data_IF_585636408191
#
_entry.id   IF_585636408191
#
_cell.length_a   1.000
_cell.length_b   1.000
_cell.length_c   1.000
_cell.angle_alpha   90.00
_cell.angle_beta   90.00
_cell.angle_gamma   90.00
#
_symmetry.space_group_name_H-M   'P 1'
#
loop_
_entity.id
_entity.type
_entity.pdbx_description
1 polymer ?
#
# COMPACT_ATOMS: atom_id res chain seq x y z
N UNK A 1 57.26 -49.80 -45.56
CA UNK A 1 58.00 -49.46 -45.90
C UNK A 1 57.76 -47.99 -45.39
N UNK A 2 58.83 -46.91 -45.08
CA UNK A 2 58.73 -45.97 -44.46
C UNK A 2 58.25 -44.49 -45.62
N UNK A 3 57.48 -43.59 -45.09
CA UNK A 3 57.58 -42.16 -45.26
C UNK A 3 57.97 -41.15 -46.22
N UNK A 4 57.93 -40.07 -46.67
CA UNK A 4 57.31 -39.15 -45.46
C UNK A 4 56.82 -38.05 -45.27
N UNK A 5 56.29 -37.23 -44.48
CA UNK A 5 55.91 -35.69 -44.08
C UNK A 5 56.49 -34.81 -44.92
N UNK A 6 55.20 -33.86 -45.22
CA UNK A 6 55.62 -32.70 -45.45
C UNK A 6 54.54 -31.58 -44.81
N UNK A 7 55.45 -30.76 -44.27
CA UNK A 7 55.01 -29.46 -43.17
C UNK A 7 54.19 -28.43 -44.07
N UNK A 8 52.96 -27.72 -44.58
CA UNK A 8 52.85 -26.89 -45.02
C UNK A 8 52.54 -25.39 -44.01
N UNK A 9 52.74 -25.18 -43.60
CA UNK A 9 52.13 -24.10 -42.44
C UNK A 9 51.19 -22.55 -43.31
N UNK A 10 50.00 -22.78 -42.72
CA UNK A 10 49.18 -22.01 -43.11
C UNK A 10 49.25 -20.83 -42.32
N UNK A 11 49.64 -19.50 -42.49
CA UNK A 11 49.21 -18.45 -41.60
C UNK A 11 47.88 -18.03 -41.86
N UNK A 12 47.32 -18.20 -40.41
CA UNK A 12 45.66 -17.35 -40.38
C UNK A 12 45.32 -16.49 -39.63
N UNK A 13 45.29 -15.43 -40.61
CA UNK A 13 44.94 -14.16 -39.86
C UNK A 13 43.66 -14.32 -39.30
N UNK A 14 44.04 -14.11 -37.40
CA UNK A 14 42.77 -13.70 -36.88
C UNK A 14 42.26 -12.30 -37.18
N UNK A 15 41.28 -12.02 -37.58
CA UNK A 15 40.89 -11.36 -37.64
C UNK A 15 39.83 -10.91 -36.61
N UNK A 16 40.24 -9.68 -35.60
CA UNK A 16 39.38 -10.25 -34.30
C UNK A 16 38.29 -8.82 -34.59
N UNK A 17 37.23 -9.60 -35.21
CA UNK A 17 35.78 -8.91 -35.17
C UNK A 17 35.64 -8.05 -33.15
N UNK A 18 35.57 -7.45 -32.80
CA UNK A 18 35.20 -6.65 -31.67
C UNK A 18 33.69 -7.02 -31.96
N UNK A 19 33.13 -7.59 -31.18
CA UNK A 19 31.89 -7.88 -30.74
C UNK A 19 31.29 -6.74 -29.59
N UNK A 20 30.95 -5.47 -30.28
CA UNK A 20 30.36 -4.47 -29.28
C UNK A 20 29.10 -5.19 -28.30
N UNK A 21 29.47 -5.80 -27.09
CA UNK A 21 28.42 -6.17 -26.12
C UNK A 21 27.87 -4.63 -25.77
N UNK A 22 26.50 -4.52 -26.59
CA UNK A 22 25.43 -3.61 -26.27
C UNK A 22 24.69 -4.08 -24.48
N UNK A 23 25.99 -3.99 -24.02
CA UNK A 23 25.15 -3.57 -22.22
C UNK A 23 23.42 -2.91 -22.13
N UNK A 24 22.88 -3.53 -22.16
CA UNK A 24 21.42 -3.41 -22.36
C UNK A 24 21.63 -2.78 -21.28
N UNK A 25 21.60 -1.36 -20.55
CA UNK A 25 21.12 -0.63 -19.32
C UNK A 25 19.91 -1.41 -18.77
N UNK A 26 19.45 -1.77 -18.46
CA UNK A 26 18.90 -2.04 -17.41
C UNK A 26 18.43 -0.75 -16.64
N UNK A 27 17.71 -0.10 -16.74
CA UNK A 27 17.28 1.01 -16.25
C UNK A 27 16.45 0.84 -15.28
N UNK A 28 17.19 0.65 -13.67
CA UNK A 28 16.60 0.27 -12.89
C UNK A 28 15.50 1.63 -12.58
N UNK A 29 14.26 0.76 -12.77
CA UNK A 29 12.90 1.60 -12.29
C UNK A 29 13.02 1.52 -11.35
N UNK A 30 13.57 2.18 -10.00
CA UNK A 30 13.70 2.06 -8.60
C UNK A 30 12.66 3.27 -8.36
N UNK A 31 11.31 2.71 -8.24
CA UNK A 31 10.44 3.90 -7.14
C UNK A 31 11.32 4.85 -6.87
N UNK A 32 11.37 5.94 -7.01
CA UNK A 32 12.20 7.14 -6.75
C UNK A 32 11.60 6.99 -4.97
N UNK A 33 13.11 6.97 -4.64
CA UNK A 33 13.06 6.88 -2.48
C UNK A 33 11.98 7.96 -2.22
N UNK A 34 11.23 8.13 -1.62
CA UNK A 34 10.33 9.75 -0.80
C UNK A 34 11.44 10.26 -0.71
N UNK A 35 11.01 12.07 -0.84
CA UNK A 35 12.04 13.31 -0.92
C UNK A 35 12.41 13.06 0.69
N UNK A 36 13.76 13.04 1.09
CA UNK A 36 13.77 12.92 2.80
C UNK A 36 12.87 13.79 3.31
N UNK A 37 11.80 15.21 2.62
CA UNK A 37 10.97 15.67 3.60
C UNK A 37 9.80 14.98 3.88
N UNK A 38 9.34 13.88 2.97
CA UNK A 38 8.43 13.04 3.26
C UNK A 38 8.79 12.21 4.45
N UNK A 39 10.09 11.32 4.59
CA UNK A 39 10.36 10.35 5.20
C UNK A 39 11.13 11.12 6.95
N UNK A 40 10.92 12.59 6.91
CA UNK A 40 11.70 13.63 7.69
C UNK A 40 10.30 13.78 8.82
N UNK A 41 8.94 14.06 8.15
CA UNK A 41 7.76 14.51 8.76
C UNK A 41 7.50 13.49 10.10
N UNK A 42 7.52 14.08 11.12
CA UNK A 42 7.85 13.04 12.97
C UNK A 42 6.41 12.77 13.04
N UNK A 43 5.18 12.92 12.38
CA UNK A 43 3.68 13.14 12.30
C UNK A 43 3.54 13.41 13.66
N UNK A 44 4.36 14.23 14.28
CA UNK A 44 3.61 14.53 15.76
C UNK A 44 2.50 15.16 15.86
N UNK A 45 1.33 15.80 14.69
CA UNK A 45 0.40 16.18 15.00
C UNK A 45 -0.99 14.67 14.90
N UNK A 46 -0.37 13.65 14.41
CA UNK A 46 -0.95 12.32 14.39
C UNK A 46 -0.80 11.85 15.87
N UNK A 47 0.27 11.65 16.51
CA UNK A 47 0.00 11.22 18.03
C UNK A 47 -0.54 12.11 18.81
N UNK A 48 -0.58 13.52 18.77
CA UNK A 48 -1.04 14.14 19.22
C UNK A 48 -3.08 13.95 19.38
N UNK A 49 -3.03 13.63 17.99
CA UNK A 49 -4.51 13.35 18.01
C UNK A 49 -4.93 11.83 18.89
N UNK A 50 -3.82 10.90 18.86
CA UNK A 50 -4.14 9.49 18.91
C UNK A 50 -4.14 10.06 20.72
N UNK A 51 -3.46 10.66 21.17
CA UNK A 51 -3.14 11.26 22.67
C UNK A 51 -4.40 11.95 23.52
N UNK A 52 -4.84 12.58 22.67
CA UNK A 52 -6.50 13.33 22.65
C UNK A 52 -7.82 12.09 22.32
N UNK A 53 -7.98 10.97 22.10
CA UNK A 53 -8.94 10.26 21.51
C UNK A 53 -9.27 9.53 22.99
N UNK A 54 -10.67 9.64 22.84
CA UNK A 54 -11.41 8.73 23.83
C UNK A 54 -11.58 7.76 23.90
N UNK A 55 -11.50 7.15 22.81
CA UNK A 55 -12.02 5.72 21.81
C UNK A 55 -10.93 4.89 22.92
N UNK A 56 -11.44 3.42 23.09
CA UNK A 56 -10.42 2.38 23.37
C UNK A 56 -9.36 2.01 22.20
N UNK A 57 -7.77 1.92 22.75
CA UNK A 57 -7.07 1.23 21.47
C UNK A 57 -6.27 0.78 22.79
N UNK A 58 -5.82 -0.06 21.73
CA UNK A 58 -5.11 -1.06 22.18
C UNK A 58 -4.30 -1.70 20.88
N UNK A 59 -2.69 -2.41 21.79
CA UNK A 59 -2.71 -3.60 20.42
C UNK A 59 -2.46 -4.88 21.04
N UNK A 60 -3.38 -5.44 19.82
CA UNK A 60 -3.31 -7.28 20.07
C UNK A 60 -2.61 -7.88 19.34
N UNK A 61 -1.82 -9.09 19.65
CA UNK A 61 -1.38 -10.39 18.81
C UNK A 61 -2.04 -10.88 18.20
N UNK A 62 -2.46 -11.34 16.94
CA UNK A 62 -3.18 -12.28 16.12
C UNK A 62 -2.32 -13.41 15.68
N UNK A 63 -2.96 -14.20 15.65
CA UNK A 63 -1.94 -15.51 15.52
C UNK A 63 -2.79 -16.01 13.73
N UNK A 64 -1.50 -16.29 13.27
CA UNK A 64 -1.14 -16.66 11.97
C UNK A 64 -0.44 -17.79 11.70
N UNK A 65 -0.91 -19.07 12.16
CA UNK A 65 0.15 -20.48 12.37
C UNK A 65 0.88 -20.05 14.06
N UNK A 66 2.24 -20.37 13.83
CA UNK A 66 3.53 -19.77 14.55
C UNK A 66 3.35 -18.41 14.50
N UNK A 67 3.23 -17.80 13.76
CA UNK A 67 3.53 -16.19 13.47
C UNK A 67 2.65 -15.80 14.19
N UNK A 68 3.29 -14.24 14.93
CA UNK A 68 2.02 -13.28 15.41
C UNK A 68 2.29 -11.94 15.08
N UNK A 69 0.96 -11.54 14.54
CA UNK A 69 0.64 -9.83 13.97
C UNK A 69 0.03 -9.49 14.88
N UNK A 70 1.64 -8.41 15.44
CA UNK A 70 1.31 -7.05 16.50
C UNK A 70 -0.39 -6.24 15.56
N UNK A 71 -1.53 -5.67 16.00
CA UNK A 71 -2.17 -5.30 15.04
C UNK A 71 -2.77 -3.90 16.06
N UNK A 72 -2.87 -2.97 15.47
CA UNK A 72 -3.20 -1.46 16.84
C UNK A 72 -4.92 -1.45 16.23
N UNK A 73 -5.61 -1.86 17.23
CA UNK A 73 -7.51 -1.89 17.48
C UNK A 73 -7.96 -0.80 18.01
N UNK A 74 -8.64 -0.20 17.12
CA UNK A 74 -9.36 0.76 17.71
C UNK A 74 -10.97 0.98 17.76
N UNK A 75 -11.80 0.77 18.61
CA UNK A 75 -13.41 0.31 19.04
C UNK A 75 -14.16 2.05 18.74
N UNK A 76 -15.34 2.04 18.50
CA UNK A 76 -15.96 2.57 18.14
C UNK A 76 -16.95 3.22 19.64
N UNK A 77 -17.02 4.25 19.98
CA UNK A 77 -18.17 4.50 20.88
C UNK A 77 -18.92 4.42 20.44
N UNK A 78 -19.58 3.50 20.27
CA UNK A 78 -21.23 2.60 19.96
C UNK A 78 -21.43 1.55 21.06
N UNK A 79 -22.91 1.53 21.40
CA UNK A 79 -23.53 0.40 21.50
C UNK A 79 -23.72 -0.80 21.03
N UNK A 80 -24.03 -0.60 19.44
CA UNK A 80 -24.14 -1.19 18.53
C UNK A 80 -23.05 -2.38 18.10
N UNK A 81 -23.46 -3.02 17.23
CA UNK A 81 -22.10 -3.80 16.71
C UNK A 81 -22.20 -3.21 15.40
N UNK A 82 -20.22 -2.82 15.27
CA UNK A 82 -19.96 -2.26 13.90
C UNK A 82 -19.60 -3.61 12.88
N UNK A 83 -19.35 -2.77 11.97
CA UNK A 83 -18.61 -2.80 10.36
C UNK A 83 -17.18 -3.12 10.42
N UNK A 84 -16.43 -4.08 10.76
CA UNK A 84 -14.32 -4.04 11.12
C UNK A 84 -13.84 -3.34 9.50
N UNK A 85 -13.03 -2.53 9.52
CA UNK A 85 -12.05 -2.20 8.90
C UNK A 85 -10.49 -2.65 8.84
N UNK A 86 -10.26 -3.40 7.72
CA UNK A 86 -8.91 -3.83 8.15
C UNK A 86 -8.32 -2.68 7.16
N UNK A 87 -6.91 -2.16 8.07
CA UNK A 87 -6.17 -1.10 7.34
C UNK A 87 -4.89 -1.40 7.33
N UNK A 88 -4.63 -1.60 6.10
CA UNK A 88 -3.08 -2.05 5.26
C UNK A 88 -2.14 -0.71 5.37
N UNK A 89 -1.34 -0.32 6.07
CA UNK A 89 -0.42 0.48 6.07
C UNK A 89 0.53 0.68 4.57
N UNK A 90 1.32 2.05 4.52
CA UNK A 90 2.11 1.96 3.69
C UNK A 90 3.34 1.80 3.34
N UNK A 91 4.27 2.56 2.85
CA UNK A 91 5.33 1.45 2.66
C UNK A 91 6.75 2.23 3.65
N UNK A 92 5.80 2.51 4.58
CA UNK A 92 6.43 3.67 5.29
C UNK A 92 6.29 2.64 6.76
N UNK A 93 5.11 1.11 7.20
CA UNK A 93 5.17 0.57 8.25
C UNK A 93 3.76 1.05 8.85
N UNK A 94 3.90 0.62 10.04
CA UNK A 94 2.92 1.13 11.12
C UNK A 94 3.29 2.42 11.69
N UNK A 95 3.22 3.20 10.81
CA UNK A 95 3.35 4.53 11.01
C UNK A 95 2.23 5.01 12.50
N UNK A 96 2.70 6.28 12.80
CA UNK A 96 1.87 7.33 13.42
C UNK A 96 0.60 8.01 13.11
N UNK A 97 0.83 7.45 11.62
CA UNK A 97 -0.74 8.29 10.84
C UNK A 97 -1.46 6.90 10.72
N UNK A 98 -1.08 6.30 10.57
CA UNK A 98 -1.55 4.98 10.23
C UNK A 98 -2.46 4.88 11.22
N UNK A 99 -1.87 4.72 12.52
CA UNK A 99 -2.79 4.12 14.05
C UNK A 99 -3.40 5.46 13.93
N UNK A 100 -3.17 6.43 13.74
CA UNK A 100 -4.26 8.23 13.78
C UNK A 100 -5.43 7.97 13.01
N UNK A 101 -4.89 7.33 11.66
CA UNK A 101 -6.24 6.98 10.87
C UNK A 101 -6.85 5.86 11.04
N UNK A 102 -6.54 4.84 12.01
CA UNK A 102 -7.82 3.84 12.50
C UNK A 102 -8.42 4.25 13.61
N UNK A 103 -7.83 5.30 14.25
CA UNK A 103 -9.03 5.94 15.35
C UNK A 103 -9.99 6.75 14.30
N UNK A 104 -9.47 7.27 13.60
CA UNK A 104 -10.41 8.21 13.23
C UNK A 104 -11.50 7.44 12.11
N UNK A 105 -11.23 6.11 11.62
CA UNK A 105 -12.68 5.24 11.39
C UNK A 105 -13.25 4.93 12.48
N UNK A 106 -12.68 4.44 14.14
CA UNK A 106 -13.06 4.54 14.71
C UNK A 106 -14.29 5.57 15.21
N UNK A 107 -13.58 6.49 15.29
CA UNK A 107 -14.78 8.02 15.05
C UNK A 107 -15.72 8.09 13.94
N UNK A 108 -15.70 6.98 12.90
CA UNK A 108 -17.18 7.37 11.97
C UNK A 108 -17.72 6.02 12.42
N UNK A 109 -17.37 5.32 13.17
CA UNK A 109 -18.60 4.30 14.15
C UNK A 109 -18.14 2.68 13.56
N UNK A 110 -16.97 2.57 13.15
CA UNK A 110 -16.25 1.39 12.71
C UNK A 110 -15.43 0.94 13.34
N UNK A 111 -15.09 -0.62 14.06
CA UNK A 111 -14.03 -1.43 14.54
C UNK A 111 -13.02 -0.69 13.35
N UNK A 112 -12.04 -0.74 14.01
CA UNK A 112 -10.76 -0.31 13.28
C UNK A 112 -9.63 -0.81 13.17
N UNK A 113 -9.02 -2.05 12.49
CA UNK A 113 -7.67 -2.70 12.94
C UNK A 113 -6.89 -2.37 11.87
N UNK A 114 -5.71 -2.25 12.20
CA UNK A 114 -4.12 -2.06 11.61
C UNK A 114 -3.08 -3.18 11.99
N UNK A 115 -2.96 -4.13 11.01
CA UNK A 115 -1.58 -4.68 11.23
C UNK A 115 -0.59 -4.65 11.04
N UNK A 116 0.41 -4.61 11.80
CA UNK A 116 2.06 -4.39 11.20
C UNK A 116 2.46 -5.24 10.79
N UNK A 117 2.52 -5.68 9.50
CA UNK A 117 3.09 -6.22 8.84
C UNK A 117 4.44 -7.46 8.81
N UNK A 118 5.54 -6.50 9.39
CA UNK A 118 6.38 -6.63 9.79
C UNK A 118 6.46 -7.38 10.90
N UNK A 119 5.43 -7.63 11.94
CA UNK A 119 5.68 -8.33 13.31
C UNK A 119 6.46 -9.36 13.17
N UNK A 120 7.48 -9.33 14.00
CA UNK A 120 8.35 -10.60 14.11
C UNK A 120 9.88 -10.12 13.27
N UNK A 121 10.42 -9.37 12.41
CA UNK A 121 11.21 -9.08 11.70
C UNK A 121 12.22 -8.16 12.23
N UNK A 122 11.81 -7.53 13.23
CA UNK A 122 12.56 -6.45 13.72
C UNK A 122 13.69 -7.10 14.82
N UNK A 123 14.42 -6.49 16.05
CA UNK A 123 15.00 -6.93 17.08
C UNK A 123 14.79 -7.50 18.00
N UNK A 124 14.67 -8.64 18.38
CA UNK A 124 13.99 -9.25 19.28
C UNK A 124 12.57 -9.12 19.10
N UNK A 125 11.97 -9.86 17.81
CA UNK A 125 10.58 -10.33 17.37
C UNK A 125 9.50 -8.75 17.32
N UNK A 126 10.36 -7.60 17.71
CA UNK A 126 9.69 -6.65 17.49
C UNK A 126 9.11 -6.24 15.72
N UNK A 127 8.21 -5.28 15.46
CA UNK A 127 7.61 -4.62 14.16
C UNK A 127 8.76 -3.36 13.74
N UNK A 128 7.67 -2.59 13.18
CA UNK A 128 7.98 -1.46 12.12
C UNK A 128 8.65 -0.22 13.94
N UNK A 129 8.27 -0.24 14.30
CA UNK A 129 8.94 0.75 15.31
C UNK A 129 10.26 0.03 16.26
N UNK A 130 10.84 -1.42 16.25
CA UNK A 130 11.97 -1.71 16.51
C UNK A 130 13.27 -1.51 15.30
N UNK A 131 12.66 -1.01 14.08
CA UNK A 131 13.14 -1.55 13.13
C UNK A 131 14.40 -0.20 12.43
N UNK A 132 15.10 -0.38 11.86
CA UNK A 132 16.02 1.06 11.48
C UNK A 132 14.91 1.86 10.30
N UNK A 133 14.65 3.17 10.48
CA UNK A 133 13.62 3.74 9.15
C UNK A 133 13.60 3.62 8.05
N UNK A 134 15.03 3.25 7.83
CA UNK A 134 16.00 3.52 6.57
C UNK A 134 16.12 1.95 5.77
N UNK A 135 15.68 0.74 6.68
CA UNK A 135 15.01 -0.60 6.03
C UNK A 135 13.49 -0.93 6.23
N UNK A 136 12.71 -0.06 6.40
CA UNK A 136 11.43 -0.16 6.53
C UNK A 136 10.88 -0.74 5.23
N UNK A 137 11.32 0.28 4.32
CA UNK A 137 10.64 0.56 3.56
C UNK A 137 10.96 -1.21 2.52
N UNK A 138 12.22 -1.36 1.89
CA UNK A 138 13.21 -2.40 1.74
C UNK A 138 12.21 -3.49 2.68
N UNK A 139 11.96 -4.38 3.61
CA UNK A 139 11.49 -5.10 4.92
C UNK A 139 10.20 -5.20 3.93
N UNK A 140 9.43 -4.30 3.79
CA UNK A 140 8.14 -3.90 3.10
C UNK A 140 7.43 -4.69 1.92
N UNK A 141 8.82 -4.60 1.29
CA UNK A 141 9.33 -4.67 -0.57
C UNK A 141 9.45 -6.36 -0.39
N UNK A 142 9.80 -6.63 0.19
CA UNK A 142 10.73 -7.78 0.22
C UNK A 142 9.57 -9.35 1.03
N UNK A 143 8.36 -8.71 1.80
CA UNK A 143 7.29 -9.64 2.80
C UNK A 143 7.03 -10.41 1.41
N UNK A 144 6.70 -11.55 1.59
CA UNK A 144 6.21 -12.66 0.55
C UNK A 144 4.81 -12.79 0.87
N UNK A 145 4.51 -12.82 -0.43
CA UNK A 145 2.81 -12.45 -0.85
C UNK A 145 2.01 -13.20 -0.57
N UNK A 146 2.25 -14.67 -0.21
CA UNK A 146 1.37 -15.45 1.19
C UNK A 146 1.76 -14.95 2.21
N UNK A 147 2.43 -14.77 2.82
CA UNK A 147 2.46 -14.53 4.14
C UNK A 147 1.65 -12.86 4.24
N UNK A 148 1.57 -11.67 3.66
CA UNK A 148 0.83 -10.94 3.55
C UNK A 148 -0.86 -11.08 3.56
N UNK A 149 -1.17 -12.47 2.70
CA UNK A 149 -2.19 -12.54 2.47
C UNK A 149 -2.81 -13.62 3.53
N UNK A 150 -1.90 -14.56 3.97
CA UNK A 150 -2.13 -15.07 5.52
C UNK A 150 -2.38 -14.42 6.61
N UNK A 151 -1.17 -13.38 6.93
CA UNK A 151 -1.43 -12.79 7.98
C UNK A 151 -2.89 -11.83 7.65
N UNK A 152 -3.20 -11.16 7.14
CA UNK A 152 -4.43 -10.46 6.33
C UNK A 152 -5.70 -11.60 7.07
N UNK A 153 -5.55 -12.51 6.48
CA UNK A 153 -6.89 -13.83 6.98
C UNK A 153 -6.78 -13.62 7.80
N UNK A 154 -5.54 -13.99 8.55
CA UNK A 154 -5.75 -14.24 10.51
C UNK A 154 -6.63 -12.61 10.81
N UNK A 155 -6.33 -11.49 10.77
CA UNK A 155 -6.78 -10.18 11.19
C UNK A 155 -8.60 -10.16 10.47
N UNK A 156 -8.56 -10.27 9.56
CA UNK A 156 -9.83 -10.80 9.44
C UNK A 156 -11.03 -11.66 10.07
N UNK A 157 -10.56 -12.59 10.22
CA UNK A 157 -11.25 -13.97 11.00
C UNK A 157 -11.10 -13.43 12.51
N UNK A 158 -9.98 -13.01 12.78
CA UNK A 158 -9.89 -11.96 14.65
C UNK A 158 -11.11 -11.46 14.61
N UNK A 159 -10.69 -10.07 13.96
CA UNK A 159 -11.74 -8.64 13.93
C UNK A 159 -13.53 -9.27 14.05
N UNK A 160 -13.63 -10.14 12.62
CA UNK A 160 -14.81 -10.52 12.58
C UNK A 160 -15.75 -11.14 13.76
N UNK A 161 -15.12 -12.39 14.53
CA UNK A 161 -15.12 -12.63 15.88
C UNK A 161 -15.55 -11.84 17.14
N UNK A 162 -15.02 -10.42 17.07
CA UNK A 162 -14.83 -9.53 18.05
C UNK A 162 -16.58 -9.33 18.52
N UNK A 163 -17.27 -9.29 19.81
CA UNK A 163 -18.32 -9.17 20.41
C UNK A 163 -19.04 -8.27 19.78
N UNK A 164 -17.75 -6.79 19.54
CA UNK A 164 -17.98 -5.82 19.20
C UNK A 164 -18.33 -5.47 17.43
N UNK A 165 -18.01 -7.04 16.69
CA UNK A 165 -18.36 -6.68 15.58
C UNK A 165 -19.58 -7.44 15.44
N UNK A 166 -20.40 -6.86 14.09
CA UNK A 166 -21.25 -7.36 13.12
C UNK A 166 -21.38 -8.46 12.34
N UNK A 167 -19.62 -8.84 12.34
CA UNK A 167 -19.39 -9.63 11.05
C UNK A 167 -18.88 -9.51 10.11
N UNK A 168 -18.98 -8.36 9.82
CA UNK A 168 -19.10 -7.48 7.81
C UNK A 168 -17.53 -7.32 8.53
N UNK A 169 -16.75 -7.41 7.48
CA UNK A 169 -15.43 -6.68 7.14
C UNK A 169 -15.20 -6.11 5.93
N UNK A 170 -15.04 -5.14 5.57
CA UNK A 170 -13.98 -4.52 4.54
C UNK A 170 -12.53 -4.02 5.04
N UNK A 171 -11.87 -4.06 3.66
CA UNK A 171 -10.24 -3.78 3.59
C UNK A 171 -10.12 -2.45 3.15
N UNK A 172 -8.83 -1.62 3.71
CA UNK A 172 -8.84 -0.45 3.14
C UNK A 172 -6.93 -0.40 3.47
N UNK A 173 -6.24 -0.03 1.94
CA UNK A 173 -5.22 0.18 2.20
C UNK A 173 -4.75 1.63 1.43
N UNK A 174 -3.43 1.94 1.86
CA UNK A 174 -3.35 3.12 1.30
C UNK A 174 -1.75 2.67 0.67
N UNK A 175 -0.94 3.18 -0.58
CA UNK A 175 0.51 3.48 -1.18
C UNK A 175 0.56 1.77 -2.15
N UNK A 176 1.61 1.34 -1.04
CA UNK A 176 1.92 0.10 -1.28
C UNK A 176 0.60 -0.80 -0.67
N UNK A 177 -0.05 -0.46 0.59
CA UNK A 177 -0.88 -1.01 0.93
C UNK A 177 -2.18 -0.97 -0.01
N UNK A 178 -2.18 0.05 -0.73
CA UNK A 178 -3.39 0.28 -1.38
C UNK A 178 -3.38 -0.72 -2.78
N UNK A 179 -1.84 -1.66 -3.34
CA UNK A 179 -1.72 -2.61 -3.72
C UNK A 179 -2.18 -3.71 -3.51
N UNK A 180 -2.31 -3.66 -1.99
CA UNK A 180 -2.29 -4.96 -1.68
C UNK A 180 -3.88 -5.23 -0.62
N UNK A 181 -4.49 -4.20 -0.70
CA UNK A 181 -5.98 -4.15 -0.61
C UNK A 181 -6.97 -4.70 -2.24
N UNK A 182 -5.89 -4.15 -3.10
CA UNK A 182 -6.46 -4.60 -4.62
C UNK A 182 -6.21 -6.25 -4.81
N UNK A 183 -4.69 -6.47 -4.14
CA UNK A 183 -4.34 -7.97 -3.95
C UNK A 183 -5.12 -8.77 -3.48
N UNK A 184 -5.51 -8.38 -1.97
CA UNK A 184 -6.29 -9.41 -1.46
C UNK A 184 -7.83 -8.92 -1.38
N UNK A 185 -8.32 -8.46 -2.13
CA UNK A 185 -9.84 -8.77 -2.90
C UNK A 185 -9.88 -9.78 -4.15
N UNK A 186 -8.43 -10.41 -4.63
CA UNK A 186 -8.36 -11.58 -5.30
C UNK A 186 -8.20 -12.67 -4.56
N UNK A 187 -8.08 -12.86 -2.89
CA UNK A 187 -7.60 -13.77 -2.64
C UNK A 187 -8.42 -14.31 -1.28
N UNK A 188 -9.53 -13.06 -1.04
CA UNK A 188 -10.41 -13.30 -0.20
C UNK A 188 -11.86 -12.69 -0.61
N UNK A 189 -12.79 -13.67 -1.05
CA UNK A 189 -13.79 -13.52 -1.32
C UNK A 189 -15.12 -13.29 -0.30
N UNK A 190 -15.01 -13.05 1.19
CA UNK A 190 -15.26 -13.18 2.57
C UNK A 190 -15.87 -11.49 2.90
N UNK A 191 -14.82 -10.90 1.66
CA UNK A 191 -14.84 -9.46 2.76
C UNK A 191 -15.84 -8.59 1.84
N UNK A 192 -16.57 -7.26 1.97
CA UNK A 192 -18.05 -6.62 1.74
C UNK A 192 -17.22 -5.71 0.48
N UNK A 193 -16.14 -5.11 0.95
CA UNK A 193 -15.35 -4.27 -0.31
C UNK A 193 -13.89 -4.08 0.24
N UNK A 194 -13.08 -3.96 -1.31
CA UNK A 194 -12.30 -3.19 -0.93
C UNK A 194 -11.87 -1.41 -1.00
N UNK A 195 -10.77 -1.04 -0.28
CA UNK A 195 -10.78 0.22 -1.20
C UNK A 195 -9.49 0.66 -1.05
N UNK A 196 -9.09 0.87 -2.52
CA UNK A 196 -7.73 0.94 -2.64
C UNK A 196 -7.37 2.97 -3.12
N UNK A 197 -6.72 3.12 -2.19
CA UNK A 197 -6.40 4.43 -1.81
C UNK A 197 -4.49 4.34 -3.00
N UNK A 198 -4.48 4.99 -3.95
CA UNK A 198 -3.51 5.46 -4.93
C UNK A 198 -2.49 4.22 -4.95
N UNK A 199 -3.37 3.14 -4.70
CA UNK A 199 -2.53 1.67 -5.62
C UNK A 199 -2.43 1.03 -6.76
N UNK A 200 -1.92 0.36 -7.06
CA UNK A 200 -2.30 -0.41 -8.37
C UNK A 200 -3.08 -1.67 -8.38
N UNK A 201 -3.81 -2.22 -9.05
CA UNK A 201 -3.87 -3.37 -9.20
C UNK A 201 -2.68 -4.39 -9.50
N UNK A 202 -3.42 -5.52 -9.22
CA UNK A 202 -2.21 -6.87 -9.61
C UNK A 202 -1.88 -7.01 -10.65
N UNK A 203 -0.53 -7.39 -11.06
CA UNK A 203 0.33 -7.70 -12.06
C UNK A 203 0.83 -8.54 -12.05
N UNK A 204 1.36 -9.45 -13.55
CA UNK A 204 1.84 -10.47 -13.86
C UNK A 204 2.96 -10.37 -15.04
N UNK A 205 3.87 -11.13 -15.00
CA UNK A 205 5.07 -11.22 -15.88
C UNK A 205 5.91 -10.13 -16.01
N UNK A 206 6.78 -9.94 -16.38
CA UNK A 206 7.93 -9.09 -16.52
C UNK A 206 7.96 -7.45 -17.40
N UNK A 207 6.50 -7.73 -18.14
CA UNK A 207 6.28 -6.64 -18.20
C UNK A 207 4.59 -6.03 -17.47
N UNK A 208 4.57 -6.12 -16.67
CA UNK A 208 3.59 -5.93 -15.25
C UNK A 208 2.17 -6.02 -16.35
N UNK A 209 2.19 -6.87 -16.89
CA UNK A 209 0.47 -6.66 -17.59
C UNK A 209 -0.28 -7.43 -16.44
N UNK A 210 -1.34 -6.36 -16.22
CA UNK A 210 -2.91 -6.24 -15.41
C UNK A 210 -3.29 -8.31 -15.60
N UNK A 211 -2.70 -8.78 -14.28
CA UNK A 211 -3.20 -10.25 -13.74
C UNK A 211 -4.89 -10.46 -14.02
N UNK A 212 -5.16 -10.33 -15.05
CA UNK A 212 -6.54 -11.00 -15.42
C UNK A 212 -7.34 -11.89 -14.48
N UNK A 213 -6.15 -13.27 -14.32
CA UNK A 213 -6.63 -14.70 -13.81
C UNK A 213 -6.94 -14.20 -12.49
N UNK A 214 -6.03 -13.18 -11.35
CA UNK A 214 -5.94 -12.78 -10.31
C UNK A 214 -7.57 -12.38 -10.35
N UNK A 215 -7.74 -10.74 -11.08
CA UNK A 215 -9.12 -10.27 -11.04
C UNK A 215 -9.92 -11.16 -11.41
N UNK A 216 -10.24 -11.97 -11.89
CA UNK A 216 -11.39 -13.03 -12.32
C UNK A 216 -11.53 -13.13 -10.93
N UNK A 217 -11.18 -13.73 -9.53
CA UNK A 217 -11.30 -14.03 -8.52
C UNK A 217 -11.99 -12.99 -7.60
N UNK A 218 -12.13 -11.85 -8.02
CA UNK A 218 -12.75 -10.75 -6.87
C UNK A 218 -14.51 -10.86 -7.09
N UNK A 219 -14.51 -10.78 -5.65
CA UNK A 219 -16.11 -11.02 -5.24
C UNK A 219 -17.22 -9.74 -5.10
N UNK A 220 -15.93 -8.76 -3.97
CA UNK A 220 -16.46 -7.94 -3.37
C UNK A 220 -16.23 -6.33 -4.11
N UNK A 221 -16.91 -5.57 -4.39
CA UNK A 221 -16.72 -3.80 -5.09
C UNK A 221 -15.27 -3.72 -4.73
N UNK A 222 -14.60 -2.93 -5.76
CA UNK A 222 -13.39 -2.51 -5.85
C UNK A 222 -13.34 -0.91 -6.06
N UNK A 223 -12.89 0.17 -4.75
CA UNK A 223 -13.35 1.50 -4.60
C UNK A 223 -12.34 1.93 -4.55
N UNK A 224 -11.80 2.77 -5.57
CA UNK A 224 -10.29 3.46 -5.77
C UNK A 224 -10.28 4.95 -5.90
N UNK A 225 -8.89 5.59 -4.97
CA UNK A 225 -9.26 6.80 -4.95
C UNK A 225 -7.87 7.03 -5.64
N UNK A 226 -8.09 8.26 -6.22
CA UNK A 226 -6.61 8.37 -6.83
C UNK A 226 -6.13 9.86 -7.02
N UNK A 227 -4.67 9.99 -6.84
CA UNK A 227 -4.56 11.28 -7.22
C UNK A 227 -3.90 11.80 -8.29
N UNK A 228 -4.60 13.01 -8.63
CA UNK A 228 -4.71 13.73 -10.14
C UNK A 228 -2.97 13.78 -10.72
N UNK A 229 -1.97 14.06 -9.64
CA UNK A 229 -0.61 14.22 -9.90
C UNK A 229 0.37 12.83 -9.89
N UNK A 230 -0.73 12.11 -9.49
CA UNK A 230 0.04 10.45 -9.89
C UNK A 230 0.33 9.63 -11.09
N UNK A 231 0.99 10.54 -11.52
CA UNK A 231 0.95 9.75 -13.17
C UNK A 231 1.29 8.12 -13.40
N UNK A 232 2.46 8.04 -12.15
CA UNK A 232 2.68 6.35 -12.62
C UNK A 232 1.59 5.77 -12.20
N UNK A 233 0.86 5.86 -11.00
CA UNK A 233 -0.13 5.47 -10.74
C UNK A 233 -1.85 5.71 -11.88
N UNK A 234 -1.79 6.89 -12.25
CA UNK A 234 -2.96 7.13 -13.56
C UNK A 234 -2.38 6.21 -14.69
N UNK A 235 -1.33 5.80 -14.94
CA UNK A 235 -0.83 5.60 -16.44
C UNK A 235 -1.79 4.04 -15.90
N UNK A 236 -1.52 3.29 -14.89
CA UNK A 236 -2.24 1.53 -15.05
C UNK A 236 -3.74 1.80 -14.39
N UNK A 237 -4.65 2.96 -15.28
CA UNK A 237 -6.12 2.86 -14.81
C UNK A 237 -6.65 2.20 -15.93
N UNK A 238 -6.29 3.13 -16.92
CA UNK A 238 -7.27 2.41 -18.10
C UNK A 238 -6.93 1.02 -18.46
N UNK A 239 -5.84 0.51 -18.01
CA UNK A 239 -5.80 -1.06 -18.48
C UNK A 239 -6.75 -1.83 -17.23
N UNK A 240 -6.77 -0.97 -15.90
CA UNK A 240 -7.19 -1.95 -14.74
C UNK A 240 -8.61 -1.92 -14.96
N UNK A 241 -9.24 -0.66 -15.61
CA UNK A 241 -10.72 -0.23 -15.80
C UNK A 241 -11.12 -1.49 -17.03
N UNK A 242 -10.36 -1.59 -17.98
CA UNK A 242 -10.84 -2.30 -19.31
C UNK A 242 -10.79 -3.91 -19.00
N UNK A 243 -10.16 -4.05 -18.06
CA UNK A 243 -9.62 -6.03 -17.68
C UNK A 243 -11.29 -5.65 -16.31
N UNK A 244 -11.25 -5.36 -15.42
CA UNK A 244 -12.87 -5.32 -14.82
C UNK A 244 -13.70 -5.49 -15.78
N UNK A 245 -14.16 -3.92 -16.27
CA UNK A 245 -15.34 -4.78 -16.98
C UNK A 245 -15.02 -5.60 -18.51
N UNK A 246 -14.22 -6.35 -18.84
CA UNK A 246 -14.27 -7.21 -19.34
C UNK A 246 -14.59 -8.51 -18.34
N UNK A 247 -14.32 -8.64 -17.27
CA UNK A 247 -14.34 -9.44 -16.31
C UNK A 247 -15.71 -9.25 -15.50
N UNK A 248 -16.82 -7.98 -15.38
CA UNK A 248 -17.73 -8.09 -14.85
C UNK A 248 -17.33 -7.72 -13.77
N UNK A 249 -16.51 -7.41 -13.02
CA UNK A 249 -16.06 -6.78 -11.88
C UNK A 249 -16.40 -5.64 -11.56
N UNK A 250 -17.03 -5.31 -10.30
CA UNK A 250 -17.53 -3.71 -9.69
C UNK A 250 -15.73 -3.25 -9.71
N UNK A 251 -15.75 -2.19 -10.30
CA UNK A 251 -14.37 -1.30 -9.88
C UNK A 251 -14.90 0.43 -10.05
N UNK A 252 -14.73 0.95 -9.38
CA UNK A 252 -15.17 2.51 -9.59
C UNK A 252 -13.55 3.43 -8.96
N UNK A 253 -12.96 3.63 -9.74
CA UNK A 253 -12.02 4.69 -9.86
C UNK A 253 -12.47 6.12 -9.39
N UNK A 254 -11.93 6.60 -8.64
CA UNK A 254 -12.27 8.48 -8.69
C UNK A 254 -10.92 9.05 -8.39
N UNK A 255 -10.08 10.20 -9.34
CA UNK A 255 -9.23 10.76 -9.39
C UNK A 255 -9.49 12.38 -9.12
N UNK A 256 -8.36 12.48 -7.78
CA UNK A 256 -8.41 13.75 -7.14
C UNK A 256 -7.57 14.54 -7.56
N UNK A 257 -8.19 15.45 -8.49
CA UNK A 257 -7.12 16.47 -9.14
C UNK A 257 -6.78 17.98 -8.41
N UNK A 258 -5.47 17.81 -8.68
CA UNK A 258 -4.54 18.18 -8.10
C UNK A 258 -3.90 17.94 -7.09
N UNK A 259 -3.89 16.76 -6.46
CA UNK A 259 -3.51 15.80 -5.28
C UNK A 259 -2.49 15.39 -5.68
N UNK A 260 -1.12 15.17 -4.75
CA UNK A 260 -0.23 14.38 -4.89
C UNK A 260 -0.51 13.27 -4.43
N UNK A 261 0.48 11.98 -4.58
CA UNK A 261 0.75 10.69 -3.81
C UNK A 261 0.59 10.98 -2.25
N UNK A 262 -0.49 10.04 -1.49
CA UNK A 262 -0.22 9.92 -0.36
C UNK A 262 -1.11 11.11 0.27
N UNK A 263 -1.56 11.57 -0.65
CA UNK A 263 -2.61 13.04 0.13
C UNK A 263 -3.67 12.88 1.57
N UNK A 264 -3.68 11.29 1.25
CA UNK A 264 -5.12 11.13 2.91
C UNK A 264 -3.94 11.51 3.83
N UNK A 265 -2.93 11.70 4.22
CA UNK A 265 -1.77 12.28 4.67
C UNK A 265 -2.19 14.15 5.39
N UNK A 266 -2.95 14.47 4.60
CA UNK A 266 -3.28 16.04 4.27
C UNK A 266 -4.25 16.15 5.88
N UNK A 267 -5.27 15.35 6.15
CA UNK A 267 -6.41 15.25 7.18
C UNK A 267 -5.61 16.03 8.00
N UNK A 268 -4.82 15.61 9.14
CA UNK A 268 -4.46 16.84 9.84
C UNK A 268 -3.82 16.82 10.51
N UNK A 269 -2.49 17.51 9.10
CA UNK A 269 -1.08 17.75 8.90
C UNK A 269 -1.25 19.09 8.61
N UNK A 270 -0.80 20.04 9.47
CA UNK A 270 -0.36 21.64 9.33
C UNK A 270 0.00 21.73 8.11
N UNK A 271 -0.89 22.65 7.96
CA UNK A 271 -0.27 24.27 6.77
C UNK A 271 1.24 24.23 6.75
N UNK A 272 1.78 24.14 5.85
CA UNK A 272 2.68 25.15 5.56
C UNK A 272 3.60 26.07 6.48
N UNK A 273 4.04 26.16 7.20
CA UNK A 273 4.10 28.17 7.98
C UNK A 273 5.90 28.63 7.63
N UNK A 274 6.69 27.90 6.91
CA UNK A 274 8.02 28.43 6.67
C UNK A 274 7.57 29.37 5.68
N UNK A 275 7.31 30.71 5.46
CA UNK A 275 6.91 31.59 4.59
C UNK A 275 8.38 31.98 4.10
N UNK A 276 9.40 31.69 4.36
CA UNK A 276 10.88 31.80 3.81
C UNK A 276 11.56 30.77 2.79
N UNK A 277 10.85 29.75 2.54
CA UNK A 277 10.81 28.71 1.91
C UNK A 277 10.78 29.23 0.65
N UNK A 278 12.09 28.82 -0.41
CA UNK A 278 12.59 29.17 -1.90
C UNK A 278 11.39 28.60 -2.64
N UNK A 279 10.74 27.39 -2.30
CA UNK A 279 9.54 26.83 -2.97
C UNK A 279 8.06 27.11 -1.70
N UNK A 280 7.81 27.55 -0.86
CA UNK A 280 7.00 27.62 -0.03
C UNK A 280 5.72 27.67 -0.45
N UNK A 281 5.11 28.87 -1.83
CA UNK A 281 4.08 28.89 -2.47
C UNK A 281 3.65 27.36 -3.39
N UNK A 282 4.83 26.86 -3.72
CA UNK A 282 4.26 25.63 -4.24
C UNK A 282 4.30 24.74 -3.30
N UNK A 283 4.36 24.49 -1.89
CA UNK A 283 4.31 23.40 -0.94
C UNK A 283 2.71 23.74 -0.53
N UNK A 284 2.06 24.98 -0.09
CA UNK A 284 1.04 25.67 0.21
C UNK A 284 0.26 25.32 -1.17
N UNK A 285 0.12 25.38 -2.19
CA UNK A 285 -0.65 24.97 -2.86
C UNK A 285 -0.75 23.15 -3.22
N UNK A 286 0.31 22.67 -2.66
CA UNK A 286 0.37 21.37 -2.94
C UNK A 286 -0.66 20.75 -1.36
N UNK A 287 -0.52 21.24 -0.68
CA UNK A 287 -1.15 21.04 0.54
C UNK A 287 -2.42 21.45 0.27
N UNK A 288 -2.75 22.07 0.00
CA UNK A 288 -4.29 22.89 0.02
C UNK A 288 -5.18 21.88 -1.05
N UNK A 289 -4.59 21.47 -1.94
CA UNK A 289 -5.02 20.48 -2.98
C UNK A 289 -5.29 18.97 -2.73
N UNK A 290 -4.21 18.62 -1.88
CA UNK A 290 -4.32 17.22 -1.01
C UNK A 290 -5.24 17.54 0.11
N UNK A 291 -5.26 18.36 0.83
CA UNK A 291 -6.43 18.65 1.59
C UNK A 291 -7.72 18.68 1.69
N UNK A 292 -8.42 19.43 0.04
CA UNK A 292 -9.36 19.24 -0.46
C UNK A 292 -9.58 17.59 -1.44
N UNK A 293 -8.42 16.89 -1.71
CA UNK A 293 -8.93 15.51 -1.99
C UNK A 293 -8.80 14.82 -0.80
N UNK A 294 -8.16 14.87 -0.16
CA UNK A 294 -8.70 14.31 1.09
C UNK A 294 -9.89 14.67 2.14
N UNK A 295 -10.30 15.77 2.01
CA UNK A 295 -11.88 15.85 2.61
C UNK A 295 -12.85 14.94 1.50
N UNK A 296 -12.83 15.41 0.30
CA UNK A 296 -13.76 14.84 -0.54
C UNK A 296 -13.48 12.97 -0.50
N UNK A 297 -12.09 13.00 -0.09
CA UNK A 297 -11.96 11.10 -0.54
C UNK A 297 -12.63 10.79 0.73
N UNK A 298 -12.39 11.43 1.87
CA UNK A 298 -12.66 11.17 3.34
C UNK A 298 -14.70 11.20 3.09
N UNK A 299 -15.27 11.81 2.61
CA UNK A 299 -16.73 11.99 2.30
C UNK A 299 -17.12 10.85 1.61
N UNK A 300 -16.49 10.82 0.50
CA UNK A 300 -17.11 9.57 -0.48
C UNK A 300 -16.66 8.59 0.67
N UNK A 301 -15.64 8.13 1.01
CA UNK A 301 -15.58 6.82 1.58
C UNK A 301 -16.29 6.46 2.78
N UNK A 302 -16.47 7.40 3.94
CA UNK A 302 -17.72 7.05 4.95
C UNK A 302 -19.31 7.12 4.09
N UNK A 303 -19.53 7.72 3.29
CA UNK A 303 -20.94 7.47 2.06
C UNK A 303 -20.93 5.99 1.65
N UNK A 304 -19.84 5.14 1.35
CA UNK A 304 -19.35 3.82 1.13
C UNK A 304 -19.50 2.81 2.18
N UNK A 305 -18.81 2.86 2.76
CA UNK A 305 -18.82 2.42 4.38
C UNK A 305 -20.45 2.37 4.55
N UNK A 306 -21.21 3.48 5.07
CA UNK A 306 -22.19 3.47 5.15
C UNK A 306 -23.37 2.30 4.59
N UNK A 307 -22.68 1.87 3.28
CA UNK A 307 -23.80 1.09 2.74
C UNK A 307 -23.34 -0.45 2.75
N UNK A 308 -22.52 -0.33 3.61
CA UNK A 308 -21.97 -2.08 3.75
C UNK A 308 -23.00 -2.47 4.75
#
# INVERSE_FOLDING_TARGET
MRKPISLLSLLFFLSVTACAQHTANMSDHHAASPSPSEAADTQEWAKQRLAKSPRHQEWVKVKNGNREVSSFVVYPESKNKSTAVVVIHEIFGMSDWVQSLTDQLAEAGYIAIAPDLLSGMGPNGGGTSSLDRNQVGQKIRDLPPDQITGDLNAVVDYVSKLPASNGKVVVTGYCWGGSQSFRYATNNPNIKAAYVFYGSAPTTGADNAIDKEALARIKAPVYGFYAGNDARINATLPATTQAMNELKKKFEPVTYDGAGHGFMRAGDAPEPTDTTAADYQKQLDAWRANRSARDEAWARWKKLLAAI
#
